data_IF_332302622295
#
_entry.id   IF_332302622295
#
_cell.length_a   1.000
_cell.length_b   1.000
_cell.length_c   1.000
_cell.angle_alpha   90.00
_cell.angle_beta   90.00
_cell.angle_gamma   90.00
#
_symmetry.space_group_name_H-M   'P 1'
#
loop_
_entity.id
_entity.type
_entity.pdbx_description
1 polymer ?
#
# COMPACT_ATOMS: atom_id res chain seq x y z
N UNK A 1 -10.25 -19.13 76.78
CA UNK A 1 -10.21 -19.79 75.66
C UNK A 1 -10.99 -18.58 75.13
N UNK A 2 -10.30 -17.92 73.84
CA UNK A 2 -11.10 -17.32 72.90
C UNK A 2 -10.50 -17.44 71.45
N UNK A 3 -11.18 -17.84 70.69
CA UNK A 3 -10.95 -18.16 69.16
C UNK A 3 -10.62 -16.98 68.62
N UNK A 4 -9.67 -16.64 67.44
CA UNK A 4 -9.33 -15.42 67.10
C UNK A 4 -10.18 -15.78 65.19
N UNK A 5 -10.72 -15.26 64.60
CA UNK A 5 -11.41 -15.78 63.37
C UNK A 5 -10.55 -15.61 62.08
N UNK A 6 -9.71 -16.65 61.33
CA UNK A 6 -8.79 -15.86 60.45
C UNK A 6 -9.49 -16.70 59.03
N UNK A 7 -10.06 -16.39 58.04
CA UNK A 7 -10.47 -16.63 56.72
C UNK A 7 -11.53 -15.25 56.34
N UNK A 8 -10.38 -14.28 55.26
CA UNK A 8 -11.16 -13.58 54.70
C UNK A 8 -9.74 -13.40 53.46
N UNK A 9 -8.81 -14.03 53.07
CA UNK A 9 -8.26 -12.65 52.13
C UNK A 9 -8.11 -14.07 51.02
N UNK A 10 -8.20 -15.21 50.89
CA UNK A 10 -8.30 -16.30 49.82
C UNK A 10 -9.86 -16.49 48.55
N UNK A 11 -10.27 -15.29 48.95
CA UNK A 11 -11.26 -15.21 47.30
C UNK A 11 -11.48 -13.82 46.51
N UNK A 12 -10.82 -12.89 47.13
CA UNK A 12 -10.51 -11.52 46.15
C UNK A 12 -9.02 -11.96 45.22
N UNK A 13 -8.32 -12.56 45.35
CA UNK A 13 -7.46 -12.70 44.30
C UNK A 13 -7.71 -13.78 42.83
N UNK A 14 -8.85 -14.42 43.02
CA UNK A 14 -9.04 -15.28 41.97
C UNK A 14 -10.25 -14.47 41.33
N UNK A 15 -11.23 -13.25 41.95
CA UNK A 15 -11.75 -12.75 40.63
C UNK A 15 -10.69 -11.88 40.03
N UNK A 16 -9.79 -11.22 40.77
CA UNK A 16 -9.14 -10.51 39.73
C UNK A 16 -7.98 -11.09 38.82
N UNK A 17 -8.24 -11.88 39.01
CA UNK A 17 -6.92 -13.13 37.93
C UNK A 17 -8.60 -13.83 37.00
N UNK A 18 -9.76 -13.66 37.35
CA UNK A 18 -10.59 -14.09 35.89
C UNK A 18 -10.65 -13.04 35.09
N UNK A 19 -11.05 -11.94 36.11
CA UNK A 19 -11.24 -9.96 35.08
C UNK A 19 -10.09 -9.91 34.07
N UNK A 20 -9.16 -10.21 34.73
CA UNK A 20 -7.73 -10.08 33.58
C UNK A 20 -7.61 -10.70 32.36
N UNK A 21 -8.14 -12.32 32.79
CA UNK A 21 -7.99 -13.35 31.77
C UNK A 21 -9.52 -12.81 30.42
N UNK A 22 -10.08 -12.83 31.15
CA UNK A 22 -11.65 -11.96 30.61
C UNK A 22 -11.08 -10.98 29.40
N UNK A 23 -10.20 -10.20 30.26
CA UNK A 23 -10.13 -8.67 29.60
C UNK A 23 -9.20 -9.00 28.20
N UNK A 24 -7.99 -9.77 28.68
CA UNK A 24 -7.19 -10.26 27.30
C UNK A 24 -7.57 -11.39 26.49
N UNK A 25 -8.96 -12.23 26.63
CA UNK A 25 -9.75 -12.62 25.47
C UNK A 25 -10.81 -11.51 25.10
N UNK A 26 -11.03 -10.84 25.62
CA UNK A 26 -11.98 -9.74 24.62
C UNK A 26 -11.08 -9.06 23.96
N UNK A 27 -9.68 -8.57 23.98
CA UNK A 27 -8.68 -7.58 23.06
C UNK A 27 -7.80 -9.00 21.95
N UNK A 28 -8.02 -9.91 22.43
CA UNK A 28 -7.39 -11.14 21.17
C UNK A 28 -8.91 -11.89 20.27
N UNK A 29 -10.00 -11.48 20.99
CA UNK A 29 -10.77 -11.56 19.95
C UNK A 29 -11.49 -10.13 18.93
N UNK A 30 -11.02 -9.28 19.68
CA UNK A 30 -11.08 -7.60 18.68
C UNK A 30 -9.84 -7.72 17.94
N UNK A 31 -8.61 -8.28 18.30
CA UNK A 31 -7.63 -7.94 17.33
C UNK A 31 -7.83 -9.07 16.09
N UNK A 32 -8.53 -10.41 16.35
CA UNK A 32 -8.91 -11.30 15.69
C UNK A 32 -10.25 -10.96 14.82
N UNK A 33 -10.96 -10.31 14.78
CA UNK A 33 -12.07 -9.22 14.44
C UNK A 33 -11.07 -8.30 13.37
N UNK A 34 -10.45 -7.58 13.77
CA UNK A 34 -9.78 -6.36 13.11
C UNK A 34 -8.93 -6.92 11.86
N UNK A 35 -8.37 -8.05 12.04
CA UNK A 35 -7.59 -9.02 11.03
C UNK A 35 -8.47 -9.16 10.06
N UNK A 36 -9.75 -9.96 9.73
CA UNK A 36 -10.85 -10.43 9.53
C UNK A 36 -11.71 -9.89 8.72
N UNK A 37 -11.37 -8.37 9.44
CA UNK A 37 -12.19 -6.87 8.59
C UNK A 37 -10.94 -6.65 7.35
N UNK A 38 -9.80 -6.40 7.90
CA UNK A 38 -8.23 -6.30 7.14
C UNK A 38 -8.63 -7.26 5.43
N UNK A 39 -8.88 -8.67 6.46
CA UNK A 39 -8.88 -9.51 5.02
C UNK A 39 -10.29 -9.85 4.16
N UNK A 40 -11.38 -9.01 4.76
CA UNK A 40 -12.60 -8.92 4.08
C UNK A 40 -12.33 -7.44 2.97
N UNK A 41 -11.78 -6.64 3.22
CA UNK A 41 -11.16 -5.36 2.96
C UNK A 41 -10.72 -5.96 1.44
N UNK A 42 -9.45 -6.77 1.77
CA UNK A 42 -8.89 -6.90 0.80
C UNK A 42 -9.28 -8.16 -0.09
N UNK A 43 -10.43 -8.57 -0.06
CA UNK A 43 -11.39 -9.76 -0.99
C UNK A 43 -12.25 -9.14 -1.80
N UNK A 44 -12.46 -7.99 -1.51
CA UNK A 44 -13.56 -7.24 -2.61
C UNK A 44 -13.40 -7.13 -3.94
N UNK A 45 -11.84 -7.11 -4.22
CA UNK A 45 -11.73 -6.93 -5.61
C UNK A 45 -10.93 -7.74 -6.65
N UNK A 46 -11.35 -9.13 -6.20
CA UNK A 46 -11.35 -10.32 -6.86
C UNK A 46 -12.56 -11.53 -7.38
N UNK A 47 -13.11 -10.54 -7.79
CA UNK A 47 -14.51 -11.03 -9.01
C UNK A 47 -15.01 -9.63 -9.47
N UNK A 48 -14.64 -9.36 -10.93
CA UNK A 48 -15.26 -10.71 -12.23
C UNK A 48 -14.56 -10.10 -13.53
N UNK A 49 -14.35 -11.09 -13.83
CA UNK A 49 -14.08 -10.86 -15.61
C UNK A 49 -14.60 -12.09 -16.58
N UNK A 50 -15.37 -12.64 -17.22
CA UNK A 50 -15.55 -12.69 -18.66
C UNK A 50 -17.29 -12.46 -18.81
N UNK A 51 -17.69 -12.50 -20.34
CA UNK A 51 -18.26 -12.29 -20.83
C UNK A 51 -19.63 -12.73 -21.20
N UNK A 52 -20.94 -12.15 -21.37
CA UNK A 52 -21.80 -12.65 -22.55
C UNK A 52 -22.71 -11.66 -22.15
N UNK A 53 -23.53 -10.72 -23.34
CA UNK A 53 -24.73 -10.62 -23.58
C UNK A 53 -25.89 -10.56 -22.79
N UNK A 54 -26.39 -9.23 -23.19
CA UNK A 54 -27.70 -8.54 -23.26
C UNK A 54 -28.06 -7.62 -22.73
N UNK A 55 -28.79 -6.44 -23.54
CA UNK A 55 -29.37 -5.27 -22.98
C UNK A 55 -30.39 -5.43 -21.98
N UNK A 56 -30.35 -4.53 -21.18
CA UNK A 56 -31.49 -3.98 -20.58
C UNK A 56 -31.41 -2.63 -19.39
N UNK A 57 -32.04 -1.62 -20.25
CA UNK A 57 -32.09 -0.15 -19.03
C UNK A 57 -32.71 -0.65 -17.83
N UNK A 58 -31.99 0.50 -16.83
CA UNK A 58 -32.86 0.97 -15.70
C UNK A 58 -32.06 1.86 -15.39
N UNK A 59 -32.86 3.20 -15.36
CA UNK A 59 -32.07 4.35 -14.66
C UNK A 59 -32.40 4.51 -12.60
N UNK A 60 -31.14 4.32 -12.25
CA UNK A 60 -31.23 4.65 -10.82
C UNK A 60 -29.96 5.47 -10.47
N UNK A 61 -30.29 6.75 -10.69
CA UNK A 61 -29.28 7.63 -9.98
C UNK A 61 -29.38 7.47 -8.18
N UNK A 62 -28.44 6.99 -7.91
CA UNK A 62 -28.45 6.64 -6.28
C UNK A 62 -27.15 8.17 -5.84
N UNK A 63 -26.93 9.52 -5.60
CA UNK A 63 -26.69 9.99 -4.79
C UNK A 63 -26.23 9.35 -3.09
N UNK A 64 -24.90 9.07 -3.03
CA UNK A 64 -24.69 8.83 -1.79
C UNK A 64 -23.71 10.29 -1.50
N UNK A 65 -24.72 11.08 -0.27
CA UNK A 65 -24.30 11.62 0.93
C UNK A 65 -23.83 11.20 1.30
N UNK A 66 -22.23 11.22 1.49
CA UNK A 66 -21.63 10.76 2.76
C UNK A 66 -21.18 11.73 3.16
N UNK A 67 -22.02 12.32 4.58
CA UNK A 67 -21.76 13.25 5.71
C UNK A 67 -20.30 13.00 5.93
N UNK A 68 -19.39 14.07 6.39
CA UNK A 68 -17.89 14.04 6.55
C UNK A 68 -18.43 13.67 8.46
N UNK A 69 -17.89 12.17 8.57
CA UNK A 69 -17.81 11.48 10.06
C UNK A 69 -16.46 12.19 10.47
N UNK A 70 -16.37 13.29 11.22
CA UNK A 70 -15.36 13.60 11.83
C UNK A 70 -14.75 13.10 13.07
N UNK A 71 -13.95 12.37 12.91
CA UNK A 71 -13.61 11.24 14.39
C UNK A 71 -12.39 11.67 14.75
N UNK A 72 -13.04 12.33 16.46
CA UNK A 72 -11.84 13.20 17.11
C UNK A 72 -10.72 12.38 17.39
N UNK A 73 -9.52 12.63 16.76
CA UNK A 73 -8.14 12.11 16.91
C UNK A 73 -7.35 13.01 18.06
N UNK A 74 -7.13 12.69 19.24
CA UNK A 74 -6.30 12.91 19.96
C UNK A 74 -6.52 11.97 21.44
N UNK A 75 -5.92 11.30 21.84
CA UNK A 75 -4.17 11.37 22.09
C UNK A 75 -3.48 10.44 21.65
N UNK A 76 -2.26 10.58 20.76
CA UNK A 76 -1.59 9.51 20.61
C UNK A 76 -0.10 10.35 19.55
N UNK A 77 0.50 11.31 20.59
CA UNK A 77 1.96 11.30 20.02
C UNK A 77 2.96 10.47 19.05
N UNK A 78 2.56 9.45 19.97
CA UNK A 78 3.65 8.08 19.54
C UNK A 78 3.53 7.94 17.91
N UNK A 79 2.33 8.28 16.77
CA UNK A 79 2.62 7.72 15.65
C UNK A 79 2.64 8.45 14.42
N UNK A 80 3.71 9.39 15.05
CA UNK A 80 4.34 11.20 13.81
C UNK A 80 4.79 10.34 12.87
N UNK A 81 5.98 9.28 12.75
CA UNK A 81 6.14 8.64 11.58
C UNK A 81 5.71 7.63 10.76
N UNK A 82 4.75 6.39 11.36
CA UNK A 82 3.49 5.61 10.96
C UNK A 82 2.35 7.07 9.98
N UNK A 83 2.24 8.09 10.46
CA UNK A 83 1.41 9.28 9.91
C UNK A 83 2.04 9.27 8.52
N UNK A 84 3.67 9.46 8.99
CA UNK A 84 4.31 9.66 7.44
C UNK A 84 4.13 8.96 6.64
N UNK A 85 4.23 7.17 6.61
CA UNK A 85 4.01 6.46 6.00
C UNK A 85 2.50 6.87 5.42
N UNK A 86 1.76 6.58 5.58
CA UNK A 86 0.77 6.85 5.77
C UNK A 86 -0.41 8.10 4.56
N UNK A 87 0.68 9.10 5.38
CA UNK A 87 -0.09 10.52 4.67
C UNK A 87 0.98 10.15 2.91
N UNK A 88 2.20 9.27 3.02
CA UNK A 88 3.10 9.23 1.56
C UNK A 88 2.16 8.30 0.70
N UNK A 89 1.85 7.30 1.34
CA UNK A 89 0.59 6.54 0.27
C UNK A 89 -0.49 6.86 0.23
N UNK A 90 -1.62 7.78 1.06
CA UNK A 90 -2.62 8.94 0.27
C UNK A 90 -2.16 9.51 -0.52
N UNK A 91 -0.89 10.24 -0.43
CA UNK A 91 -0.62 11.46 -1.34
C UNK A 91 -0.59 11.00 -2.84
N UNK A 92 -0.07 9.52 -2.94
CA UNK A 92 0.17 9.24 -3.83
C UNK A 92 -0.94 8.59 -4.48
N UNK A 93 -1.42 7.62 -3.70
CA UNK A 93 -3.14 7.41 -4.09
C UNK A 93 -4.22 8.54 -4.84
N UNK A 94 -4.25 9.67 -3.93
CA UNK A 94 -4.82 10.63 -4.62
C UNK A 94 -4.41 11.40 -6.06
N UNK A 95 -3.27 10.86 -5.97
CA UNK A 95 -2.46 11.31 -7.37
C UNK A 95 -3.22 10.68 -8.41
N UNK A 96 -2.98 9.43 -8.15
CA UNK A 96 -3.27 8.70 -8.82
C UNK A 96 -4.92 7.99 -9.36
N UNK A 97 -5.59 9.06 -8.69
CA UNK A 97 -7.12 9.23 -9.11
C UNK A 97 -7.54 10.36 -9.65
N UNK A 98 -6.32 11.27 -9.92
CA UNK A 98 -6.45 12.27 -10.87
C UNK A 98 -7.18 11.81 -12.20
N UNK A 99 -7.72 12.68 -12.81
CA UNK A 99 -8.42 12.02 -14.35
C UNK A 99 -7.19 12.65 -15.63
N UNK A 100 -6.29 13.34 -14.99
CA UNK A 100 -5.06 14.18 -15.84
C UNK A 100 -3.87 13.70 -15.89
N UNK A 101 -3.44 12.49 -14.71
CA UNK A 101 -2.71 11.52 -14.73
C UNK A 101 -1.52 11.35 -16.33
N UNK A 102 -0.59 11.65 -16.11
CA UNK A 102 0.09 10.84 -17.34
C UNK A 102 0.44 9.27 -16.58
N UNK A 103 0.49 8.57 -17.46
CA UNK A 103 0.64 7.19 -17.55
C UNK A 103 2.11 6.98 -16.85
N UNK A 104 3.34 7.72 -17.07
CA UNK A 104 4.69 7.63 -16.97
C UNK A 104 4.89 8.44 -15.20
N UNK A 105 3.96 9.22 -15.30
CA UNK A 105 3.96 10.20 -14.02
C UNK A 105 3.41 8.89 -12.78
N UNK A 106 2.60 8.36 -13.11
CA UNK A 106 1.71 7.64 -12.18
C UNK A 106 2.90 6.15 -12.18
N UNK A 107 3.76 5.69 -12.93
CA UNK A 107 4.91 4.84 -12.52
C UNK A 107 6.00 5.47 -11.40
N UNK A 108 6.59 6.63 -11.94
CA UNK A 108 7.18 6.97 -11.22
C UNK A 108 6.84 7.61 -9.63
N UNK A 109 5.65 8.09 -9.51
CA UNK A 109 5.18 8.14 -8.31
C UNK A 109 5.25 6.62 -7.90
N UNK A 110 4.63 6.41 -7.96
CA UNK A 110 4.66 4.53 -7.21
C UNK A 110 5.39 3.92 -7.21
N UNK A 111 6.80 3.89 -7.95
CA UNK A 111 8.46 3.49 -8.08
C UNK A 111 8.72 4.67 -6.80
N UNK A 112 8.87 5.99 -6.56
CA UNK A 112 9.63 6.54 -5.16
C UNK A 112 8.78 6.14 -3.96
N UNK A 113 7.49 5.70 -4.26
CA UNK A 113 6.52 5.19 -2.89
C UNK A 113 7.48 3.90 -2.50
N UNK A 114 7.58 3.04 -2.98
CA UNK A 114 8.25 1.96 -3.40
C UNK A 114 9.56 1.95 -2.41
N UNK A 115 10.71 2.39 -2.99
CA UNK A 115 11.95 2.87 -2.88
C UNK A 115 12.00 3.94 -1.41
N UNK A 116 10.97 4.37 -1.23
CA UNK A 116 10.87 5.11 0.48
C UNK A 116 10.69 4.14 1.11
N UNK A 117 9.35 2.95 0.77
CA UNK A 117 8.81 2.13 1.88
C UNK A 117 10.17 0.99 1.90
N UNK A 118 10.44 0.62 1.10
CA UNK A 118 12.07 -0.02 1.26
C UNK A 118 13.22 0.28 2.12
N UNK A 119 13.57 1.54 1.88
CA UNK A 119 14.44 2.27 3.03
C UNK A 119 13.81 2.59 3.92
N UNK A 120 12.56 2.41 4.63
CA UNK A 120 12.10 2.36 6.11
C UNK A 120 12.44 1.13 7.00
N UNK A 121 12.66 -0.12 6.17
CA UNK A 121 13.19 -1.16 6.74
C UNK A 121 13.73 -1.39 8.09
N UNK A 122 15.40 -0.54 7.28
CA UNK A 122 16.67 -0.27 8.35
C UNK A 122 16.11 0.84 9.20
N UNK A 123 14.81 1.28 9.45
CA UNK A 123 15.16 2.30 10.16
C UNK A 123 13.81 2.32 11.60
N UNK A 124 13.96 0.52 11.56
CA UNK A 124 12.88 0.13 13.18
C UNK A 124 13.66 0.65 14.44
N UNK A 125 15.17 0.55 14.45
CA UNK A 125 15.71 1.34 15.72
C UNK A 125 15.08 2.71 16.21
N UNK A 126 15.49 3.49 15.36
CA UNK A 126 15.06 4.73 15.48
C UNK A 126 13.55 4.86 15.50
N UNK A 127 12.70 4.14 15.30
CA UNK A 127 11.14 4.06 15.70
C UNK A 127 11.23 3.97 16.69
N UNK A 128 11.64 2.41 17.14
CA UNK A 128 11.55 2.17 18.60
C UNK A 128 11.96 3.16 19.57
N UNK A 129 13.18 3.95 19.55
CA UNK A 129 14.41 5.04 20.21
C UNK A 129 12.79 6.19 20.52
N UNK A 130 12.52 6.89 19.19
CA UNK A 130 11.24 7.65 19.24
C UNK A 130 10.26 7.65 20.07
N UNK A 131 9.99 6.05 19.98
CA UNK A 131 8.73 5.25 20.94
C UNK A 131 9.12 5.53 22.46
N UNK A 132 10.22 5.27 22.69
CA UNK A 132 10.24 5.06 23.83
C UNK A 132 10.77 6.26 24.61
N UNK A 133 11.31 7.69 23.91
CA UNK A 133 11.54 8.89 24.42
C UNK A 133 10.13 9.34 24.77
N UNK A 134 8.77 9.16 24.09
CA UNK A 134 7.76 9.56 24.75
C UNK A 134 6.49 8.47 25.55
N UNK A 135 7.28 7.59 25.37
CA UNK A 135 6.78 6.53 26.97
C UNK A 135 7.42 5.61 27.24
N UNK A 136 7.49 5.57 28.86
CA UNK A 136 8.06 4.95 29.77
C UNK A 136 7.74 3.70 29.86
N UNK A 137 8.12 3.01 29.15
CA UNK A 137 7.11 1.66 28.87
C UNK A 137 7.86 0.40 28.20
N UNK A 138 8.49 -0.70 28.84
CA UNK A 138 8.90 -1.42 28.70
C UNK A 138 8.20 -2.73 27.57
N UNK A 139 8.94 -3.30 27.04
CA UNK A 139 8.14 -4.44 26.45
C UNK A 139 7.48 -5.83 27.56
N UNK A 140 6.51 -5.97 27.45
CA UNK A 140 5.59 -6.59 28.57
C UNK A 140 5.80 -8.20 28.71
N UNK A 141 6.61 -8.85 27.73
CA UNK A 141 6.71 -10.17 27.17
C UNK A 141 8.73 -9.90 27.63
N UNK A 142 9.21 -9.12 27.53
CA UNK A 142 10.65 -9.41 27.93
C UNK A 142 11.19 -10.06 28.89
N UNK A 143 10.15 -9.74 30.30
CA UNK A 143 10.36 -10.41 31.83
C UNK A 143 9.33 -11.70 31.90
N UNK A 144 8.86 -12.18 30.39
CA UNK A 144 7.97 -13.32 30.95
C UNK A 144 8.76 -14.55 30.79
N UNK A 145 8.57 -15.38 31.96
CA UNK A 145 9.07 -16.71 31.93
C UNK A 145 8.89 -17.87 30.74
N UNK A 146 9.76 -18.34 30.16
CA UNK A 146 10.30 -19.16 29.21
C UNK A 146 9.22 -20.32 29.75
N UNK A 147 8.59 -20.69 29.74
CA UNK A 147 8.04 -22.45 29.71
C UNK A 147 9.11 -23.46 28.93
N UNK A 148 9.79 -23.85 29.45
CA UNK A 148 10.47 -25.16 28.17
C UNK A 148 9.34 -26.79 28.04
N UNK A 149 9.55 -26.49 27.15
CA UNK A 149 9.10 -27.88 26.39
C UNK A 149 9.20 -29.29 26.82
N UNK A 150 8.87 -29.83 27.49
CA UNK A 150 9.57 -31.29 27.84
C UNK A 150 9.60 -31.86 26.40
N UNK A 151 10.89 -32.09 26.86
CA UNK A 151 11.76 -32.76 25.75
C UNK A 151 12.01 -34.67 25.99
N UNK A 152 11.64 -35.26 24.90
CA UNK A 152 11.40 -36.82 24.90
C UNK A 152 13.54 -37.31 25.07
N UNK A 153 13.63 -38.64 25.15
CA UNK A 153 14.78 -38.82 25.26
C UNK A 153 15.48 -38.88 24.26
N UNK A 154 15.19 -38.82 22.53
CA UNK A 154 15.29 -39.21 21.37
C UNK A 154 15.45 -37.73 20.94
N UNK A 155 14.70 -36.93 21.33
CA UNK A 155 14.77 -35.25 21.11
C UNK A 155 16.23 -34.78 20.63
N UNK A 156 16.74 -35.04 19.52
CA UNK A 156 18.06 -33.41 19.02
C UNK A 156 18.13 -32.26 19.83
N UNK A 157 19.32 -32.27 20.12
CA UNK A 157 19.35 -30.35 21.10
C UNK A 157 19.38 -30.01 19.72
N UNK A 158 17.64 -29.07 19.38
CA UNK A 158 17.22 -28.11 18.91
C UNK A 158 17.63 -26.89 19.68
N UNK A 159 17.88 -25.91 19.33
CA UNK A 159 17.90 -24.33 19.73
C UNK A 159 16.53 -23.94 19.05
N UNK A 160 15.66 -24.20 20.20
CA UNK A 160 14.73 -23.01 20.37
C UNK A 160 14.54 -21.80 20.40
N UNK A 161 14.62 -20.72 18.94
CA UNK A 161 14.89 -19.64 18.76
C UNK A 161 13.04 -18.87 19.19
N UNK A 162 13.68 -17.92 20.74
CA UNK A 162 12.47 -17.55 21.38
C UNK A 162 12.56 -16.06 21.01
N UNK A 163 12.41 -15.83 20.30
CA UNK A 163 11.94 -14.00 20.08
C UNK A 163 11.08 -13.14 20.85
N UNK A 164 11.73 -12.36 21.84
CA UNK A 164 11.23 -11.41 22.46
C UNK A 164 11.24 -9.74 22.70
N UNK A 165 10.77 -9.01 22.98
CA UNK A 165 10.13 -7.50 22.89
C UNK A 165 10.56 -7.41 21.62
N UNK A 166 11.63 -6.32 21.53
CA UNK A 166 12.10 -5.49 20.63
C UNK A 166 12.44 -6.52 19.08
N UNK A 167 13.08 -8.23 19.16
CA UNK A 167 13.02 -8.40 18.13
C UNK A 167 11.72 -8.81 17.98
N UNK A 168 10.53 -9.42 18.72
CA UNK A 168 9.51 -10.23 18.27
C UNK A 168 8.75 -9.18 17.62
N UNK A 169 8.83 -7.71 18.19
CA UNK A 169 8.06 -6.53 17.56
C UNK A 169 8.78 -6.18 16.14
N UNK A 170 9.91 -6.80 15.99
CA UNK A 170 10.61 -6.15 14.86
C UNK A 170 10.21 -7.10 13.54
N UNK A 171 10.41 -8.71 13.90
CA UNK A 171 10.03 -9.92 13.46
C UNK A 171 8.54 -10.22 12.97
N UNK A 172 7.68 -10.11 13.96
CA UNK A 172 6.65 -10.40 14.03
C UNK A 172 5.75 -9.57 13.10
N UNK A 173 5.84 -8.40 13.15
CA UNK A 173 4.67 -7.15 13.19
C UNK A 173 5.28 -6.31 11.95
N UNK A 174 6.36 -5.72 12.41
CA UNK A 174 7.05 -4.49 11.73
C UNK A 174 7.58 -5.06 10.52
N UNK A 175 8.21 -6.14 10.28
CA UNK A 175 8.81 -6.39 8.84
C UNK A 175 7.85 -7.28 8.22
N UNK A 176 6.96 -7.64 8.70
CA UNK A 176 5.87 -8.36 8.22
C UNK A 176 4.74 -7.31 7.70
N UNK A 177 4.65 -6.09 8.31
CA UNK A 177 3.83 -5.33 7.94
C UNK A 177 4.74 -4.37 6.33
N UNK A 178 5.83 -3.58 6.18
CA UNK A 178 6.42 -3.52 5.42
C UNK A 178 6.79 -4.24 4.13
N UNK A 179 7.07 -5.52 4.37
CA UNK A 179 7.18 -6.44 3.28
C UNK A 179 5.69 -6.57 2.47
N UNK A 180 4.55 -6.69 3.27
CA UNK A 180 3.26 -6.43 2.53
C UNK A 180 2.61 -5.25 1.53
N UNK A 181 3.17 -4.40 2.77
CA UNK A 181 2.91 -3.02 1.60
C UNK A 181 4.05 -2.77 0.22
N UNK A 182 5.16 -3.41 0.49
CA UNK A 182 6.07 -3.12 -0.65
C UNK A 182 5.60 -4.53 -1.82
N UNK A 183 5.49 -5.69 -1.38
CA UNK A 183 4.34 -6.19 -2.28
C UNK A 183 3.86 -6.39 -3.30
N UNK A 184 2.75 -5.51 -2.44
CA UNK A 184 0.97 -5.11 -2.70
C UNK A 184 1.49 -3.62 -4.10
N UNK A 185 2.63 -2.78 -3.61
CA UNK A 185 2.63 -1.45 -3.95
C UNK A 185 3.85 -2.30 -5.70
N UNK A 186 4.57 -2.98 -5.42
CA UNK A 186 5.20 -3.71 -6.40
C UNK A 186 4.21 -3.87 -7.47
N UNK A 187 3.55 -5.01 -6.97
CA UNK A 187 2.51 -5.95 -7.55
C UNK A 187 1.64 -4.65 -8.80
N UNK A 188 1.26 -3.63 -8.23
CA UNK A 188 0.44 -1.82 -8.58
C UNK A 188 1.26 -1.78 -9.23
N UNK A 189 2.49 -1.42 -9.43
CA UNK A 189 3.90 -0.93 -10.08
C UNK A 189 4.10 -1.31 -11.51
N UNK A 190 3.81 -2.81 -11.41
CA UNK A 190 3.99 -3.93 -12.36
C UNK A 190 3.07 -3.41 -13.31
N UNK A 191 1.75 -3.11 -12.94
CA UNK A 191 0.66 -3.23 -13.82
C UNK A 191 0.66 -2.29 -14.69
N UNK A 192 0.58 -0.73 -13.90
CA UNK A 192 1.18 0.26 -14.80
C UNK A 192 2.31 0.64 -15.48
N UNK A 193 3.11 -0.57 -15.43
CA UNK A 193 4.37 -0.35 -16.13
C UNK A 193 3.90 -1.32 -17.08
N UNK A 194 3.13 -2.56 -17.57
CA UNK A 194 2.72 -3.26 -18.50
C UNK A 194 2.31 -1.92 -19.36
N UNK A 195 1.18 -1.71 -19.24
CA UNK A 195 0.29 -0.54 -19.37
C UNK A 195 1.34 0.30 -19.98
N UNK A 196 2.16 0.87 -19.30
CA UNK A 196 2.69 2.26 -19.77
C UNK A 196 4.23 1.34 -21.02
N UNK A 197 4.38 0.33 -20.93
CA UNK A 197 5.08 -0.33 -22.20
C UNK A 197 4.37 -0.36 -23.36
N UNK A 198 2.93 -0.70 -23.22
CA UNK A 198 2.34 -0.83 -24.52
C UNK A 198 1.93 0.26 -25.24
N UNK A 199 1.34 1.38 -24.23
CA UNK A 199 0.37 2.45 -24.29
C UNK A 199 1.58 3.74 -24.55
N UNK A 200 2.84 3.93 -23.88
CA UNK A 200 3.50 4.77 -23.72
C UNK A 200 4.44 5.31 -24.36
N UNK A 201 4.57 5.10 -25.63
CA UNK A 201 4.36 5.94 -26.81
C UNK A 201 3.85 6.91 -27.34
N UNK A 202 2.60 7.04 -26.93
CA UNK A 202 1.69 7.85 -27.14
C UNK A 202 1.44 9.32 -26.33
N UNK A 203 2.49 9.58 -25.86
CA UNK A 203 2.55 10.23 -25.06
C UNK A 203 4.37 10.62 -25.19
N UNK A 204 5.10 10.11 -25.89
CA UNK A 204 6.10 10.50 -26.08
C UNK A 204 6.38 10.06 -27.36
N UNK A 205 6.00 10.41 -28.40
CA UNK A 205 5.94 10.05 -29.92
C UNK A 205 6.48 11.56 -30.53
N UNK A 206 6.51 12.41 -30.11
CA UNK A 206 7.17 13.63 -30.62
C UNK A 206 8.98 13.67 -30.20
N UNK A 207 9.21 13.11 -29.14
CA UNK A 207 10.44 13.14 -28.70
C UNK A 207 11.58 12.21 -28.85
N UNK A 208 10.68 10.85 -29.06
CA UNK A 208 11.46 9.51 -29.70
C UNK A 208 11.99 9.16 -30.75
N UNK A 209 12.81 8.78 -31.37
CA UNK A 209 13.36 8.39 -32.70
C UNK A 209 11.79 7.16 -33.37
N UNK A 210 12.42 7.67 -34.83
CA UNK A 210 11.57 7.19 -35.47
C UNK A 210 11.69 5.40 -35.40
N UNK A 211 12.71 4.93 -34.80
CA UNK A 211 12.81 3.72 -34.74
C UNK A 211 12.49 2.78 -33.41
N UNK A 212 12.48 4.13 -32.07
CA UNK A 212 11.72 3.49 -30.79
C UNK A 212 11.02 3.39 -31.09
N UNK A 213 10.24 4.44 -31.95
CA UNK A 213 8.48 4.05 -32.39
C UNK A 213 8.21 3.20 -33.15
N UNK A 214 8.58 2.74 -34.09
CA UNK A 214 8.35 1.81 -34.58
C UNK A 214 8.45 0.47 -34.01
N UNK A 215 9.34 -0.21 -33.05
CA UNK A 215 9.90 -0.70 -32.04
C UNK A 215 8.41 -0.77 -31.08
N UNK A 216 7.86 0.14 -30.40
CA UNK A 216 6.68 -0.17 -29.31
C UNK A 216 5.13 0.23 -30.36
N UNK A 217 5.28 0.42 -30.98
CA UNK A 217 4.43 -0.04 -31.92
C UNK A 217 3.73 -1.17 -32.67
N UNK A 218 4.85 -2.28 -33.07
CA UNK A 218 5.12 -3.34 -33.31
C UNK A 218 4.82 -4.46 -32.16
N UNK A 219 5.34 -3.72 -30.83
CA UNK A 219 4.88 -4.60 -29.52
C UNK A 219 3.38 -4.53 -29.50
N UNK A 220 2.95 -2.95 -30.03
CA UNK A 220 1.55 -2.72 -29.46
C UNK A 220 0.54 -3.65 -30.48
N UNK A 221 1.00 -3.71 -31.85
CA UNK A 221 0.42 -4.15 -32.99
C UNK A 221 0.17 -5.62 -32.69
N UNK A 222 1.52 -6.28 -32.29
CA UNK A 222 1.81 -7.91 -31.95
C UNK A 222 0.47 -8.33 -30.97
N UNK A 223 0.47 -7.31 -29.16
CA UNK A 223 -0.60 -7.77 -29.07
C UNK A 223 -1.96 -7.46 -29.13
N UNK A 224 -2.46 -6.81 -29.84
CA UNK A 224 -3.74 -6.40 -30.57
C UNK A 224 -3.74 -6.54 -31.91
N UNK A 225 -3.08 -7.74 -32.60
CA UNK A 225 -2.80 -8.49 -33.98
C UNK A 225 -4.47 -8.49 -34.86
N UNK A 226 -5.41 -8.55 -34.23
CA UNK A 226 -7.02 -8.37 -34.55
C UNK A 226 -7.63 -6.92 -35.44
N UNK A 227 -6.81 -6.52 -33.73
CA UNK A 227 -7.69 -4.84 -33.94
C UNK A 227 -6.89 -3.64 -34.98
N UNK A 228 -5.65 -4.19 -35.28
CA UNK A 228 -4.69 -3.17 -35.75
C UNK A 228 -3.96 -3.48 -36.86
N UNK A 229 -4.10 -2.46 -37.94
CA UNK A 229 -3.90 -2.89 -39.26
C UNK A 229 -2.23 -2.70 -39.64
N UNK A 230 -1.81 -3.30 -40.42
CA UNK A 230 -0.30 -3.62 -40.72
C UNK A 230 0.05 -2.40 -41.36
N UNK A 231 -0.47 -0.79 -41.60
CA UNK A 231 -0.17 0.20 -41.94
C UNK A 231 0.35 1.02 -40.59
N UNK A 232 -0.56 0.81 -39.64
CA UNK A 232 -0.76 1.60 -38.72
C UNK A 232 0.69 2.11 -37.72
N UNK A 233 2.01 1.07 -38.21
CA UNK A 233 3.23 1.66 -38.07
C UNK A 233 4.14 2.90 -38.58
N UNK A 234 3.75 2.92 -39.88
CA UNK A 234 3.94 4.28 -40.85
C UNK A 234 2.78 5.47 -40.77
N UNK A 235 1.39 4.92 -40.19
CA UNK A 235 0.98 5.72 -39.99
C UNK A 235 0.80 6.89 -38.87
N UNK A 236 1.51 6.33 -37.69
CA UNK A 236 2.26 7.14 -36.71
C UNK A 236 3.31 7.31 -36.83
N UNK A 237 4.06 7.21 -37.90
CA UNK A 237 5.63 7.87 -37.82
C UNK A 237 5.17 9.09 -38.81
N UNK A 238 4.22 9.01 -39.63
CA UNK A 238 3.83 9.76 -40.23
C UNK A 238 3.32 10.97 -39.46
N UNK A 239 2.58 10.72 -38.84
CA UNK A 239 1.42 11.44 -37.67
C UNK A 239 2.39 12.05 -37.20
N UNK A 240 3.27 11.60 -36.22
CA UNK A 240 4.08 12.57 -35.75
C UNK A 240 5.28 13.60 -36.43
N UNK A 241 5.26 13.88 -38.13
CA UNK A 241 6.20 14.81 -38.61
C UNK A 241 5.02 15.71 -38.87
N UNK A 242 3.62 15.27 -38.90
CA UNK A 242 2.54 16.14 -38.74
C UNK A 242 2.31 17.01 -38.47
N UNK A 243 2.62 16.49 -36.77
CA UNK A 243 1.93 17.56 -35.48
C UNK A 243 3.44 18.10 -35.49
N UNK A 244 4.72 17.36 -35.59
CA UNK A 244 6.02 18.42 -35.74
C UNK A 244 6.12 19.49 -36.72
N UNK A 245 5.26 19.66 -37.12
CA UNK A 245 4.96 20.76 -38.64
C UNK A 245 4.15 21.69 -38.25
N UNK A 246 2.72 21.09 -38.09
CA UNK A 246 1.99 21.97 -36.94
C UNK A 246 2.94 22.85 -35.88
N UNK A 247 3.10 22.45 -35.08
CA UNK A 247 3.92 22.94 -33.81
C UNK A 247 5.08 23.96 -34.19
N UNK A 248 5.86 24.07 -35.42
CA UNK A 248 6.26 25.15 -36.13
C UNK A 248 6.03 26.03 -36.63
N UNK A 249 4.74 25.98 -37.72
CA UNK A 249 3.55 26.31 -38.25
C UNK A 249 2.57 27.66 -37.00
N UNK A 250 3.00 27.01 -35.72
CA UNK A 250 2.13 27.61 -34.66
C UNK A 250 3.10 28.80 -34.13
N UNK A 251 4.92 28.28 -34.26
CA UNK A 251 5.34 29.43 -33.87
C UNK A 251 5.96 30.53 -34.70
N UNK A 252 5.46 30.08 -35.94
CA UNK A 252 5.72 31.04 -36.94
C UNK A 252 4.96 32.49 -37.08
N UNK A 253 4.14 32.06 -36.04
CA UNK A 253 2.67 33.43 -35.92
C UNK A 253 3.00 33.88 -34.65
N UNK A 254 4.16 33.54 -33.95
CA UNK A 254 4.41 34.44 -32.86
C UNK A 254 5.58 34.79 -33.06
N UNK A 255 6.21 35.84 -33.70
CA UNK A 255 6.57 37.27 -33.03
C UNK A 255 7.12 37.63 -34.69
N UNK A 256 7.93 38.95 -35.31
CA UNK A 256 7.50 40.11 -34.19
C UNK A 256 6.20 41.51 -34.66
N UNK A 257 5.76 41.82 -33.76
CA UNK A 257 4.94 43.38 -33.71
C UNK A 257 6.00 44.10 -33.91
N UNK A 258 7.04 44.79 -34.78
CA UNK A 258 8.16 45.45 -35.08
C UNK A 258 7.60 46.08 -36.47
N UNK A 259 7.24 47.44 -36.64
CA UNK A 259 6.94 47.76 -37.86
C UNK A 259 5.65 48.71 -37.79
N UNK A 260 5.46 49.78 -37.21
CA UNK A 260 4.42 50.41 -37.79
C UNK A 260 5.19 51.71 -37.52
N UNK A 261 5.33 52.40 -38.28
CA UNK A 261 5.87 53.65 -38.59
C UNK A 261 5.67 54.87 -37.34
#
# INVERSE_FOLDING_TARGET
>A
MSEVPVKKKYHRGSEKRKKRQEQQNKLNEQLKKTQNLFKLGFSRESKEHQPHDSLSTSSASYTMVVDPVEVPCEPFEQIGQIKKQLHRINGVSKSLQKKTIELRTAVDLLKSLLDFLISQRELFGDYETKANEKTDTQYSDENQRVRKRNRHHDDRPTKEVVLRGKEKLKVDTYLPVLDMLCTELSRRLEAYREINDLFGFLTDFSTKSDAEIRQACTKFKEHYFEDIEPEFIDEIVQYKYFILQLEDAGKKLCLPKSLTN
#
